data_IF_182289608689
#
_entry.id   IF_182289608689
#
_cell.length_a   1.000
_cell.length_b   1.000
_cell.length_c   1.000
_cell.angle_alpha   90.00
_cell.angle_beta   90.00
_cell.angle_gamma   90.00
#
_symmetry.space_group_name_H-M   'P 1'
#
loop_
_entity.id
_entity.type
_entity.pdbx_description
1 polymer ?
#
# COMPACT_ATOMS: atom_id res chain seq x y z
N UNK A 1 7.10 7.69 -17.17
CA UNK A 1 7.22 6.38 -17.14
C UNK A 1 5.98 5.71 -16.54
N UNK A 2 5.62 4.76 -17.13
CA UNK A 2 4.92 3.49 -17.00
C UNK A 2 4.37 3.08 -15.32
N UNK A 3 4.38 3.57 -14.17
CA UNK A 3 4.51 2.49 -12.75
C UNK A 3 3.90 1.55 -12.72
N UNK A 4 2.50 1.29 -13.64
CA UNK A 4 1.69 0.44 -13.22
C UNK A 4 2.33 -0.74 -13.84
N UNK A 5 2.74 -0.89 -15.15
CA UNK A 5 3.75 -1.56 -15.92
C UNK A 5 5.01 -1.94 -15.57
N UNK A 6 5.83 -1.15 -15.23
CA UNK A 6 6.79 -1.15 -14.16
C UNK A 6 6.77 -2.11 -12.46
N UNK A 7 5.45 -2.03 -12.02
CA UNK A 7 5.07 -2.92 -10.68
C UNK A 7 4.94 -4.00 -10.79
N UNK A 8 3.84 -4.60 -12.01
CA UNK A 8 3.42 -5.65 -12.57
C UNK A 8 4.71 -6.54 -13.16
N UNK A 9 5.96 -5.98 -13.62
CA UNK A 9 6.92 -6.98 -14.15
C UNK A 9 7.70 -7.09 -12.64
N UNK A 10 7.81 -5.68 -11.98
CA UNK A 10 8.84 -6.47 -10.90
C UNK A 10 8.18 -7.41 -9.93
N UNK A 11 6.69 -7.68 -9.86
CA UNK A 11 6.16 -8.63 -9.45
C UNK A 11 6.28 -9.85 -10.31
N UNK A 12 6.22 -9.58 -11.23
CA UNK A 12 6.31 -11.10 -12.05
C UNK A 12 7.61 -12.01 -12.09
N UNK A 13 8.79 -10.89 -12.02
CA UNK A 13 10.07 -10.97 -12.01
C UNK A 13 11.36 -10.34 -11.36
N UNK A 14 11.16 -10.52 -10.00
CA UNK A 14 11.94 -9.81 -9.03
C UNK A 14 13.19 -9.98 -9.40
N UNK A 15 13.47 -11.27 -9.61
CA UNK A 15 14.91 -11.78 -9.37
C UNK A 15 15.52 -10.38 -11.01
N UNK A 16 15.27 -10.31 -11.72
CA UNK A 16 16.01 -9.04 -13.28
C UNK A 16 15.85 -7.75 -12.27
N UNK A 17 15.11 -7.75 -10.69
CA UNK A 17 15.63 -6.09 -10.49
C UNK A 17 16.56 -5.95 -9.25
N UNK A 18 16.73 -7.92 -9.05
CA UNK A 18 18.31 -8.07 -7.38
C UNK A 18 16.92 -8.10 -6.48
N UNK A 19 15.34 -8.22 -6.46
CA UNK A 19 14.92 -8.76 -5.40
C UNK A 19 14.81 -9.82 -5.07
N UNK A 20 14.33 -10.38 -4.23
CA UNK A 20 14.12 -11.45 -3.49
C UNK A 20 12.93 -11.78 -3.32
N UNK A 21 12.24 -11.02 -3.71
CA UNK A 21 10.37 -11.22 -3.69
C UNK A 21 9.64 -11.42 -2.34
N UNK A 22 10.27 -10.88 -0.99
CA UNK A 22 9.78 -10.52 0.13
C UNK A 22 8.98 -9.27 0.31
N UNK A 23 7.77 -9.36 0.84
CA UNK A 23 7.27 -8.32 1.13
C UNK A 23 8.12 -6.93 1.23
N UNK A 24 9.01 -6.78 2.46
CA UNK A 24 10.09 -6.28 3.02
C UNK A 24 10.70 -5.76 2.14
N UNK A 25 11.11 -6.37 0.94
CA UNK A 25 12.37 -6.18 0.16
C UNK A 25 11.50 -5.08 -1.03
N UNK A 26 10.45 -5.83 -1.09
CA UNK A 26 9.54 -4.95 -1.89
C UNK A 26 8.96 -3.55 -1.39
N UNK A 27 8.94 -3.57 -0.28
CA UNK A 27 8.46 -2.16 0.19
C UNK A 27 9.72 -1.24 0.00
N UNK A 28 10.58 -2.12 0.18
CA UNK A 28 11.91 -1.10 0.54
C UNK A 28 12.30 -0.38 -1.37
N UNK A 29 12.37 -1.08 -2.09
CA UNK A 29 11.91 -0.45 -3.93
C UNK A 29 11.04 0.21 -3.90
N UNK A 30 9.94 -0.16 -3.27
CA UNK A 30 8.70 0.75 -3.45
C UNK A 30 8.88 2.62 -3.06
N UNK A 31 9.94 1.96 -1.71
CA UNK A 31 10.33 3.73 -0.46
C UNK A 31 11.37 3.88 -1.69
N UNK A 32 12.00 3.62 -2.36
CA UNK A 32 13.29 4.24 -3.02
C UNK A 32 12.54 5.09 -4.65
N UNK A 33 11.60 4.10 -5.14
CA UNK A 33 10.96 4.21 -6.52
C UNK A 33 10.38 5.94 -6.00
N UNK A 34 9.41 6.04 -4.38
CA UNK A 34 8.65 7.28 -4.71
C UNK A 34 9.53 8.21 -4.36
N UNK A 35 10.89 8.13 -3.47
CA UNK A 35 11.88 9.02 -2.97
C UNK A 35 12.76 9.10 -4.47
N UNK A 36 12.32 8.69 -5.39
CA UNK A 36 13.17 8.96 -6.59
C UNK A 36 12.16 10.06 -7.40
N UNK A 37 10.90 10.21 -7.36
CA UNK A 37 10.09 10.71 -7.49
C UNK A 37 9.37 11.94 -6.88
N UNK A 38 10.12 12.31 -5.77
CA UNK A 38 10.09 13.42 -5.14
C UNK A 38 8.38 13.44 -3.99
N UNK A 39 8.56 11.97 -3.75
CA UNK A 39 7.38 11.15 -2.63
C UNK A 39 6.13 11.77 -3.55
N UNK A 40 5.81 11.87 -5.09
CA UNK A 40 4.57 12.04 -5.28
C UNK A 40 3.80 10.96 -5.78
N UNK A 41 4.84 9.83 -6.38
CA UNK A 41 4.34 8.54 -6.89
C UNK A 41 3.06 7.91 -5.75
N UNK A 42 3.65 7.73 -4.33
CA UNK A 42 2.70 7.31 -3.43
C UNK A 42 2.01 8.35 -2.62
N UNK A 43 1.82 9.56 -2.88
CA UNK A 43 0.99 10.27 -2.78
C UNK A 43 -0.91 10.07 -2.55
N UNK A 44 -1.09 9.43 -1.37
CA UNK A 44 -2.41 9.36 -1.05
C UNK A 44 -2.48 7.48 -1.43
N UNK A 45 -1.18 7.50 -1.40
CA UNK A 45 -1.91 5.39 -1.18
C UNK A 45 -2.33 5.05 0.55
N UNK A 46 -1.26 5.69 0.98
CA UNK A 46 -1.64 5.72 2.84
C UNK A 46 -3.37 5.87 2.87
N UNK A 47 -3.92 6.82 2.23
CA UNK A 47 -5.25 7.42 2.49
C UNK A 47 -6.16 6.53 1.78
N UNK A 48 -5.33 5.55 0.72
CA UNK A 48 -6.68 4.91 0.02
C UNK A 48 -6.70 3.42 0.95
N UNK A 49 -5.51 3.00 1.72
CA UNK A 49 -5.67 2.01 2.33
C UNK A 49 -6.84 2.24 3.71
N UNK A 50 -6.03 3.56 4.11
CA UNK A 50 -6.86 3.91 5.68
C UNK A 50 -8.17 3.38 6.16
N UNK A 51 -9.03 3.59 5.22
CA UNK A 51 -10.91 3.54 5.03
C UNK A 51 -10.95 2.10 5.23
N UNK A 52 -10.00 1.00 4.66
CA UNK A 52 -9.98 0.06 4.20
C UNK A 52 -10.15 -0.82 5.42
N UNK A 53 -9.09 -0.84 6.39
CA UNK A 53 -8.35 -1.31 7.78
C UNK A 53 -9.41 -0.51 8.94
N UNK A 54 -9.62 0.30 8.48
CA UNK A 54 -10.99 0.53 9.93
C UNK A 54 -10.31 1.01 11.10
N UNK A 55 -9.21 1.24 10.99
CA UNK A 55 -7.95 0.83 12.78
C UNK A 55 -6.91 2.09 13.49
N UNK A 56 -7.73 3.11 13.14
CA UNK A 56 -6.79 4.50 13.22
C UNK A 56 -6.62 4.98 11.90
N UNK A 57 -5.31 5.75 11.69
CA UNK A 57 -4.55 6.61 10.57
C UNK A 57 -3.34 7.03 10.95
N UNK A 58 -3.07 6.34 12.49
CA UNK A 58 -1.12 6.61 12.41
C UNK A 58 -0.27 5.42 11.96
N UNK A 59 -0.77 4.29 11.16
CA UNK A 59 -0.35 3.92 10.23
C UNK A 59 0.84 3.71 9.07
N UNK A 60 1.81 3.29 9.24
CA UNK A 60 2.54 3.60 7.84
C UNK A 60 1.76 2.42 6.85
N UNK A 61 1.67 3.40 5.45
CA UNK A 61 0.90 2.00 4.58
C UNK A 61 1.50 0.38 4.26
N UNK A 62 2.99 0.46 4.45
CA UNK A 62 3.81 -0.41 4.70
C UNK A 62 3.33 -2.16 6.00
N UNK A 63 2.47 -1.46 7.24
CA UNK A 63 1.64 -2.10 8.15
C UNK A 63 0.29 -2.13 7.59
N UNK A 64 -0.19 -1.22 6.71
CA UNK A 64 -1.84 -1.18 6.37
C UNK A 64 -2.09 -2.36 6.19
N UNK A 65 -1.12 -2.44 4.74
CA UNK A 65 -1.03 -3.72 4.06
C UNK A 65 -0.97 -5.02 4.61
N UNK A 66 -0.45 -5.09 5.43
CA UNK A 66 -0.17 -6.44 6.70
C UNK A 66 -1.42 -6.65 7.24
N UNK A 67 -2.17 -5.21 7.91
CA UNK A 67 -3.25 -5.28 8.90
C UNK A 67 -4.50 -6.05 7.77
N UNK A 68 -4.55 -5.47 6.47
CA UNK A 68 -5.08 -6.16 5.37
C UNK A 68 -5.10 -7.68 4.83
N UNK A 69 -4.08 -7.83 4.83
CA UNK A 69 -3.65 -9.73 4.63
C UNK A 69 -3.56 -10.09 5.67
N UNK A 70 -3.41 -10.10 6.62
CA UNK A 70 -4.01 -10.88 8.10
C UNK A 70 -4.78 -10.44 9.06
N UNK A 71 -6.62 -10.36 8.76
CA UNK A 71 -7.31 -10.05 9.45
C UNK A 71 -7.19 -10.75 10.70
N UNK A 72 -7.65 -10.10 11.88
CA UNK A 72 -7.60 -10.87 13.00
C UNK A 72 -6.18 -11.16 13.70
N UNK A 73 -5.02 -10.86 13.56
CA UNK A 73 -4.01 -10.81 13.73
C UNK A 73 -3.63 -9.46 14.38
N UNK A 74 -3.03 -9.75 15.55
CA UNK A 74 -2.85 -8.55 16.45
C UNK A 74 -1.40 -8.52 16.88
N UNK A 75 -0.05 -9.52 16.66
CA UNK A 75 0.89 -9.15 16.66
C UNK A 75 1.15 -10.32 15.33
N UNK A 76 2.31 -10.16 15.35
CA UNK A 76 3.67 -11.06 14.51
C UNK A 76 3.24 -11.24 13.33
N UNK A 77 2.77 -9.85 12.44
CA UNK A 77 2.47 -9.78 10.97
C UNK A 77 3.47 -9.98 10.19
N UNK A 78 4.69 -8.87 10.93
CA UNK A 78 6.53 -9.34 9.43
C UNK A 78 6.92 -10.57 9.75
N UNK A 79 6.56 -11.52 10.76
CA UNK A 79 7.01 -13.01 11.03
C UNK A 79 5.96 -13.55 9.61
N UNK A 80 4.89 -13.32 10.00
CA UNK A 80 3.80 -14.15 9.19
C UNK A 80 4.27 -13.82 7.87
N UNK A 81 4.43 -12.25 7.37
CA UNK A 81 4.84 -12.43 5.49
C UNK A 81 6.17 -12.51 5.47
N UNK A 82 6.86 -13.59 6.37
CA UNK A 82 8.35 -13.60 5.81
C UNK A 82 7.97 -15.01 5.77
N UNK A 83 6.96 -16.01 6.24
CA UNK A 83 6.87 -17.45 6.26
C UNK A 83 5.75 -17.43 5.24
N UNK A 84 5.06 -18.28 6.09
CA UNK A 84 3.75 -18.67 5.65
C UNK A 84 3.09 -17.44 4.48
N UNK A 85 2.80 -16.66 5.55
CA UNK A 85 1.81 -16.21 4.46
C UNK A 85 2.59 -15.10 3.49
N UNK A 86 3.93 -15.05 3.11
CA UNK A 86 4.76 -14.43 2.47
C UNK A 86 4.01 -13.83 0.96
N UNK A 87 3.93 -15.32 0.32
CA UNK A 87 2.89 -14.52 -1.21
C UNK A 87 1.84 -14.14 -0.88
N UNK A 88 0.52 -14.46 0.25
CA UNK A 88 -0.71 -13.46 -0.09
C UNK A 88 -0.22 -12.02 0.19
N UNK A 89 0.89 -11.81 0.92
CA UNK A 89 1.27 -10.42 1.45
C UNK A 89 1.51 -9.99 0.28
N UNK A 90 2.52 -10.31 -0.28
CA UNK A 90 3.14 -10.25 -1.99
C UNK A 90 2.05 -9.54 -2.62
N UNK A 91 1.11 -10.57 -2.98
CA UNK A 91 -0.12 -10.39 -3.71
C UNK A 91 -0.53 -9.40 -3.51
N UNK A 92 -1.12 -9.46 -2.49
CA UNK A 92 -2.29 -8.01 -1.90
C UNK A 92 -1.31 -6.81 -1.84
N UNK A 93 -0.15 -6.48 -1.84
CA UNK A 93 0.58 -5.26 -2.14
C UNK A 93 0.45 -5.03 -3.32
N UNK A 94 0.99 -5.95 -4.35
CA UNK A 94 0.62 -5.49 -5.95
C UNK A 94 -0.44 -5.31 -6.46
N UNK A 95 -1.59 -6.32 -5.95
CA UNK A 95 -3.32 -5.58 -6.11
C UNK A 95 -3.51 -4.25 -5.66
N UNK A 96 -3.31 -3.95 -4.57
CA UNK A 96 -3.85 -2.74 -4.17
C UNK A 96 -2.89 -1.41 -4.27
N UNK A 97 -1.41 -1.45 -5.00
CA UNK A 97 -0.86 -0.41 -5.82
C UNK A 97 -1.54 -0.67 -7.54
N UNK A 98 -1.87 -1.35 -7.65
CA UNK A 98 -2.53 -1.37 -9.72
C UNK A 98 -3.84 -0.82 -8.99
N UNK A 99 -4.82 -0.97 -8.31
CA UNK A 99 -6.16 -0.45 -7.90
C UNK A 99 -5.88 1.03 -7.56
N UNK A 100 -5.10 1.20 -6.62
CA UNK A 100 -4.36 2.57 -6.25
C UNK A 100 -4.23 3.58 -7.65
N UNK A 101 -3.38 3.11 -8.40
CA UNK A 101 -2.47 3.64 -9.66
C UNK A 101 -3.51 3.58 -10.63
N UNK A 102 -4.41 3.07 -10.94
CA UNK A 102 -5.48 3.08 -11.71
C UNK A 102 -6.24 3.86 -10.88
N UNK A 103 -6.93 4.10 -10.22
CA UNK A 103 -7.84 5.16 -9.44
C UNK A 103 -7.20 6.59 -9.76
N UNK A 104 -6.11 6.46 -9.34
CA UNK A 104 -5.35 7.65 -9.23
C UNK A 104 -5.11 8.39 -10.79
N UNK A 105 -5.12 7.46 -11.67
CA UNK A 105 -5.35 7.93 -12.82
C UNK A 105 -6.48 8.56 -13.42
N UNK A 106 -7.43 8.24 -13.10
CA UNK A 106 -8.86 8.60 -13.76
C UNK A 106 -9.13 10.25 -13.13
N UNK A 107 -10.26 10.86 -14.31
CA UNK A 107 -9.99 12.04 -14.13
C UNK A 107 -10.49 12.51 -12.47
N UNK A 108 -9.88 13.48 -11.63
CA UNK A 108 -10.30 13.84 -10.54
C UNK A 108 -9.89 12.49 -9.20
N UNK A 109 -9.34 11.39 -10.00
CA UNK A 109 -8.92 10.24 -8.75
C UNK A 109 -7.94 10.59 -7.71
N UNK A 110 -7.15 11.45 -7.82
CA UNK A 110 -6.23 12.08 -6.55
C UNK A 110 -7.20 12.40 -5.83
N UNK A 111 -8.13 13.82 -6.59
CA UNK A 111 -9.12 14.56 -5.29
C UNK A 111 -10.10 13.43 -4.11
N UNK A 112 -10.41 12.48 -5.29
CA UNK A 112 -11.41 11.43 -4.25
C UNK A 112 -10.99 10.61 -3.58
N UNK A 113 -9.68 10.21 -3.41
CA UNK A 113 -9.19 9.33 -2.90
C UNK A 113 -9.21 10.32 -1.43
N UNK A 114 -8.55 11.41 -1.73
CA UNK A 114 -8.39 12.11 -0.17
C UNK A 114 -10.03 12.73 -0.14
N UNK A 115 -11.28 12.66 -0.80
CA UNK A 115 -12.31 12.97 -0.32
C UNK A 115 -12.57 11.75 0.57
N UNK A 116 -12.59 10.66 0.24
CA UNK A 116 -12.99 9.61 0.83
C UNK A 116 -12.30 9.29 2.19
N UNK A 117 -10.67 9.70 1.77
CA UNK A 117 -9.94 9.73 3.50
C UNK A 117 -11.08 10.63 3.93
N UNK A 118 -11.26 11.99 3.83
CA UNK A 118 -11.06 12.85 4.57
C UNK A 118 -12.80 12.86 5.02
N UNK A 119 -13.87 12.32 4.59
CA UNK A 119 -14.92 11.50 5.34
C UNK A 119 -14.90 10.69 6.25
N UNK A 120 -13.89 9.57 5.69
CA UNK A 120 -14.17 8.65 6.93
C UNK A 120 -13.07 9.35 7.95
N UNK A 121 -12.31 10.15 8.06
CA UNK A 121 -11.91 10.93 8.68
C UNK A 121 -12.86 11.69 9.84
N UNK A 122 -13.60 12.01 9.54
CA UNK A 122 -14.77 13.11 9.76
C UNK A 122 -15.44 12.36 10.83
N UNK A 123 -15.91 11.42 10.36
CA UNK A 123 -16.69 10.07 11.11
C UNK A 123 -16.16 9.69 12.45
N UNK A 124 -14.90 9.80 12.60
CA UNK A 124 -13.99 9.25 13.96
C UNK A 124 -14.21 9.66 15.01
N UNK A 125 -14.38 9.28 16.01
CA UNK A 125 -14.85 9.99 17.30
C UNK A 125 -14.01 10.48 17.89
N UNK A 126 -12.66 10.22 17.65
CA UNK A 126 -11.46 10.71 18.03
C UNK A 126 -10.64 12.00 17.54
N UNK A 127 -11.54 12.19 16.13
CA UNK A 127 -11.12 13.42 14.86
C UNK A 127 -11.29 14.94 15.24
N UNK A 128 -12.41 14.73 15.73
CA UNK A 128 -13.40 15.55 16.31
C UNK A 128 -13.52 16.89 17.71
N UNK A 129 -11.85 15.94 18.01
CA UNK A 129 -11.88 16.41 19.71
C UNK A 129 -10.57 17.51 19.66
#
# INVERSE_FOLDING_TARGET
MDYRKLFAEIHRRPGLYGLDGGYHDYCTFLLGADAGNDGQLLTGFTESLVPRVGTGDSLTWTSLVLHLAFPGRTAGWREEAAGEGRQHAVDLLFALLDEFLERRAAPGGTAAIFDDYLTWLKAQSWYRR
#
